data_IF_104029455361
#
_entry.id   IF_104029455361
#
_cell.length_a   1.000
_cell.length_b   1.000
_cell.length_c   1.000
_cell.angle_alpha   90.00
_cell.angle_beta   90.00
_cell.angle_gamma   90.00
#
_symmetry.space_group_name_H-M   'P 1'
#
loop_
_entity.id
_entity.type
_entity.pdbx_description
1 polymer ?
#
# COMPACT_ATOMS: atom_id res chain seq x y z
N UNK A 1 4.55 -8.96 -9.08
CA UNK A 1 3.31 -8.39 -9.07
C UNK A 1 2.01 -8.64 -8.38
N UNK A 2 1.57 -7.33 -8.20
CA UNK A 2 0.91 -6.83 -6.98
C UNK A 2 -0.44 -6.92 -6.98
N UNK A 3 -1.46 -6.65 -5.81
CA UNK A 3 -3.26 -6.42 -6.12
C UNK A 3 -3.07 -4.94 -7.03
N UNK A 4 -2.19 -4.03 -6.94
CA UNK A 4 -2.14 -2.76 -7.72
C UNK A 4 -1.86 -2.60 -8.78
N UNK A 5 -1.15 -3.64 -9.36
CA UNK A 5 -0.52 -3.80 -10.69
C UNK A 5 -1.87 -4.53 -11.39
N UNK A 6 -2.41 -5.69 -10.33
CA UNK A 6 -3.27 -6.40 -11.80
C UNK A 6 -4.85 -5.26 -11.41
N UNK A 7 -4.73 -4.25 -10.33
CA UNK A 7 -5.77 -3.60 -10.64
C UNK A 7 -5.70 -2.35 -11.74
N UNK A 8 -4.39 -2.14 -11.76
CA UNK A 8 -4.08 -1.50 -13.28
C UNK A 8 -3.87 -2.15 -14.30
N UNK A 9 -3.48 -3.11 -14.52
CA UNK A 9 -4.17 -4.21 -15.81
C UNK A 9 -5.39 -4.44 -16.17
N UNK A 10 -6.04 -4.43 -15.05
CA UNK A 10 -7.65 -4.71 -15.30
C UNK A 10 -8.22 -3.77 -15.86
N UNK A 11 -7.91 -2.68 -15.48
CA UNK A 11 -8.01 -0.85 -16.08
C UNK A 11 -8.03 -0.78 -17.37
N UNK A 12 -6.64 -0.67 -17.80
CA UNK A 12 -6.37 -1.12 -18.98
C UNK A 12 -6.75 -1.86 -20.10
N UNK A 13 -7.08 -3.07 -19.95
CA UNK A 13 -8.35 -3.71 -20.64
C UNK A 13 -9.56 -3.61 -20.46
N UNK A 14 -10.19 -2.62 -19.76
CA UNK A 14 -11.12 -2.15 -19.54
C UNK A 14 -11.22 -1.26 -20.90
N UNK A 15 -10.35 -0.43 -20.35
CA UNK A 15 -10.03 1.23 -21.47
C UNK A 15 -9.64 0.75 -22.87
N UNK A 16 -9.08 -0.25 -23.06
CA UNK A 16 -8.54 -1.14 -24.58
C UNK A 16 -10.66 -1.74 -24.76
N UNK A 17 -11.02 -2.15 -23.85
CA UNK A 17 -12.18 -2.64 -24.58
C UNK A 17 -13.25 -1.49 -24.69
N UNK A 18 -13.52 -0.32 -24.22
CA UNK A 18 -13.78 0.93 -24.52
C UNK A 18 -13.59 1.55 -25.90
N UNK A 19 -11.96 1.36 -26.58
CA UNK A 19 -11.62 2.05 -27.49
C UNK A 19 -11.96 1.27 -28.45
N UNK A 20 -11.72 -0.10 -28.02
CA UNK A 20 -12.45 -1.29 -29.12
C UNK A 20 -14.18 -0.95 -29.31
N UNK A 21 -14.72 -0.67 -28.66
CA UNK A 21 -15.90 -0.54 -28.79
C UNK A 21 -16.87 -2.01 -28.21
N UNK A 22 -15.72 -2.91 -27.57
CA UNK A 22 -16.90 -3.95 -27.21
C UNK A 22 -17.40 -3.87 -25.94
N UNK A 23 -16.80 -2.72 -25.20
CA UNK A 23 -17.64 -2.67 -23.93
C UNK A 23 -18.05 -0.81 -24.12
N UNK A 24 -19.39 -0.53 -24.23
CA UNK A 24 -19.51 0.79 -23.50
C UNK A 24 -19.98 1.32 -22.19
N UNK A 25 -19.24 1.43 -21.56
CA UNK A 25 -19.03 1.73 -20.02
C UNK A 25 -17.93 2.92 -19.75
N UNK A 26 -18.15 3.64 -18.29
CA UNK A 26 -17.00 4.59 -18.24
C UNK A 26 -15.99 3.75 -18.03
N UNK A 27 -14.95 3.98 -17.45
CA UNK A 27 -13.77 3.48 -17.86
C UNK A 27 -13.45 3.59 -15.91
N UNK A 28 -13.49 3.09 -14.86
CA UNK A 28 -13.20 3.14 -13.54
C UNK A 28 -11.72 3.51 -13.50
N UNK A 29 -11.70 4.21 -12.29
CA UNK A 29 -10.30 4.37 -11.79
C UNK A 29 -9.48 3.44 -11.06
N UNK A 30 -10.15 2.70 -10.96
CA UNK A 30 -9.46 1.22 -9.77
C UNK A 30 -10.69 0.52 -9.61
N UNK A 31 -9.84 -0.68 -10.10
CA UNK A 31 -11.07 -2.19 -9.46
C UNK A 31 -10.60 -2.79 -8.33
N UNK A 32 -11.64 -3.38 -7.67
CA UNK A 32 -11.25 -4.12 -6.30
C UNK A 32 -10.01 -5.34 -6.62
N UNK A 33 -9.20 -5.81 -6.77
CA UNK A 33 -8.59 -7.45 -6.43
C UNK A 33 -8.02 -7.34 -5.21
N UNK A 34 -8.75 -8.98 -4.90
CA UNK A 34 -8.38 -9.51 -3.37
C UNK A 34 -8.56 -10.59 -3.81
N UNK A 35 -8.01 -11.61 -2.43
CA UNK A 35 -7.95 -13.02 -2.60
C UNK A 35 -9.11 -13.96 -3.11
N UNK A 36 -9.43 -14.98 -3.50
CA UNK A 36 -10.14 -15.20 -4.26
C UNK A 36 -11.46 -15.43 -3.02
N UNK A 37 -12.46 -15.70 -3.35
CA UNK A 37 -13.65 -16.31 -2.07
C UNK A 37 -13.52 -17.35 -2.20
N UNK A 38 -14.03 -17.85 -0.92
CA UNK A 38 -14.29 -19.28 -1.14
C UNK A 38 -14.88 -20.34 -2.17
N UNK A 39 -14.20 -21.12 -2.58
CA UNK A 39 -14.28 -21.58 -4.42
C UNK A 39 -13.79 -20.60 -5.67
N UNK A 40 -13.24 -19.51 -5.35
CA UNK A 40 -12.17 -19.47 -6.13
C UNK A 40 -11.09 -19.86 -6.24
N UNK A 41 -10.33 -20.06 -7.53
CA UNK A 41 -8.67 -20.68 -7.56
C UNK A 41 -8.19 -19.41 -7.60
N UNK A 42 -6.82 -19.73 -7.86
CA UNK A 42 -5.55 -19.29 -8.00
C UNK A 42 -5.07 -18.10 -7.00
N UNK A 43 -4.46 -16.67 -7.37
CA UNK A 43 -3.99 -16.28 -6.06
C UNK A 43 -4.32 -14.75 -5.59
N UNK A 44 -5.13 -14.19 -6.94
CA UNK A 44 -6.16 -13.16 -6.60
C UNK A 44 -7.40 -13.34 -7.47
N UNK A 45 -8.49 -12.43 -7.38
CA UNK A 45 -9.43 -12.41 -7.91
C UNK A 45 -10.45 -11.05 -8.26
N UNK A 46 -10.97 -10.75 -9.04
CA UNK A 46 -11.86 -9.39 -9.17
C UNK A 46 -13.05 -9.72 -9.53
N UNK A 47 -13.86 -8.54 -8.68
CA UNK A 47 -15.55 -8.39 -9.52
C UNK A 47 -15.60 -7.92 -10.79
N UNK A 48 -14.94 -7.30 -11.10
CA UNK A 48 -15.16 -6.00 -12.10
C UNK A 48 -15.53 -6.38 -13.08
N UNK A 49 -15.92 -7.68 -13.68
CA UNK A 49 -16.69 -7.87 -14.67
C UNK A 49 -18.16 -8.00 -14.26
N UNK A 50 -18.69 -8.39 -13.35
CA UNK A 50 -20.35 -7.84 -12.57
C UNK A 50 -20.65 -6.60 -12.64
N UNK A 51 -18.92 -5.66 -12.26
CA UNK A 51 -19.76 -4.45 -11.98
C UNK A 51 -20.03 -3.76 -13.14
N UNK A 52 -19.43 -4.10 -14.06
CA UNK A 52 -19.40 -3.35 -15.44
C UNK A 52 -20.47 -3.69 -16.69
N UNK A 53 -21.02 -5.45 -15.91
CA UNK A 53 -21.96 -5.83 -16.97
C UNK A 53 -23.57 -4.94 -17.07
N UNK A 54 -23.85 -4.71 -15.47
CA UNK A 54 -25.30 -3.98 -15.78
C UNK A 54 -24.55 -2.58 -16.90
N UNK A 55 -23.82 -1.91 -16.81
CA UNK A 55 -23.43 -0.72 -17.31
C UNK A 55 -23.22 -1.14 -19.28
N UNK A 56 -22.48 -1.88 -19.33
CA UNK A 56 -22.22 -2.51 -20.36
C UNK A 56 -23.54 -2.96 -21.50
N UNK A 57 -24.86 -3.15 -20.75
CA UNK A 57 -26.02 -3.93 -21.02
C UNK A 57 -25.80 -5.48 -21.70
N UNK A 58 -24.86 -6.05 -20.55
CA UNK A 58 -23.74 -7.19 -21.47
C UNK A 58 -23.85 -8.19 -20.33
N UNK A 59 -23.62 -9.41 -20.54
CA UNK A 59 -24.00 -10.33 -19.35
C UNK A 59 -22.35 -10.57 -18.86
N UNK A 60 -22.51 -10.94 -17.59
CA UNK A 60 -21.37 -10.69 -16.78
C UNK A 60 -19.98 -11.67 -17.05
N UNK A 61 -20.36 -12.82 -17.59
CA UNK A 61 -19.27 -13.99 -18.02
C UNK A 61 -19.34 -12.92 -19.19
N UNK A 62 -19.64 -12.61 -20.59
CA UNK A 62 -19.80 -11.92 -21.66
C UNK A 62 -18.34 -10.56 -21.84
N UNK A 63 -18.89 -10.25 -20.59
CA UNK A 63 -17.52 -8.90 -20.33
C UNK A 63 -16.13 -9.56 -19.53
N UNK A 64 -16.45 -10.51 -18.81
CA UNK A 64 -15.30 -11.02 -18.28
C UNK A 64 -14.64 -11.90 -19.19
N UNK A 65 -14.99 -12.48 -20.39
CA UNK A 65 -14.44 -12.90 -21.46
C UNK A 65 -13.75 -12.14 -22.44
N UNK A 66 -14.28 -10.54 -22.75
CA UNK A 66 -13.87 -9.75 -23.01
C UNK A 66 -12.94 -8.73 -22.74
N UNK A 67 -12.70 -9.21 -21.34
CA UNK A 67 -11.59 -8.48 -20.48
C UNK A 67 -10.51 -9.67 -20.65
N UNK A 68 -10.93 -10.91 -20.47
CA UNK A 68 -9.92 -11.86 -20.54
C UNK A 68 -8.96 -12.18 -21.61
N UNK A 69 -9.90 -11.78 -22.83
CA UNK A 69 -8.86 -11.74 -24.00
C UNK A 69 -7.72 -10.46 -24.06
N UNK A 70 -8.33 -9.30 -23.73
CA UNK A 70 -7.45 -8.09 -23.60
C UNK A 70 -6.41 -8.05 -22.35
N UNK A 71 -6.71 -8.43 -21.31
CA UNK A 71 -5.32 -9.22 -20.41
C UNK A 71 -4.64 -9.56 -20.97
N UNK A 72 -4.80 -11.12 -21.84
CA UNK A 72 -4.05 -11.44 -22.39
C UNK A 72 -3.07 -11.29 -23.73
N UNK A 73 -3.76 -9.92 -24.44
CA UNK A 73 -3.00 -9.23 -25.43
C UNK A 73 -2.39 -8.34 -24.74
N UNK A 74 -2.35 -8.07 -23.36
CA UNK A 74 -1.75 -6.91 -22.20
C UNK A 74 -0.60 -7.78 -22.15
N UNK A 75 -0.11 -9.53 -22.21
CA UNK A 75 1.06 -10.16 -21.91
C UNK A 75 2.20 -9.46 -22.10
N UNK A 76 2.79 -8.09 -22.11
CA UNK A 76 4.26 -7.23 -21.61
C UNK A 76 3.64 -7.31 -19.96
N UNK A 77 3.17 -7.48 -19.14
CA UNK A 77 2.77 -7.40 -17.54
C UNK A 77 3.46 -8.59 -17.24
N UNK A 78 4.44 -8.70 -17.15
CA UNK A 78 5.54 -9.77 -16.55
C UNK A 78 5.29 -10.03 -15.13
N UNK A 79 3.91 -11.36 -14.94
CA UNK A 79 3.61 -11.84 -13.94
C UNK A 79 2.42 -12.11 -13.94
N UNK A 80 1.59 -12.20 -14.93
CA UNK A 80 -0.17 -13.52 -15.06
C UNK A 80 0.54 -14.62 -15.95
N UNK A 81 0.35 -16.23 -14.93
CA UNK A 81 0.45 -17.12 -15.78
C UNK A 81 -0.90 -17.43 -16.41
N UNK A 82 -2.01 -17.62 -15.14
CA UNK A 82 -3.49 -17.78 -16.07
C UNK A 82 -4.09 -16.37 -15.54
N UNK A 83 -5.43 -16.57 -16.23
CA UNK A 83 -6.94 -15.92 -16.15
C UNK A 83 -8.30 -16.98 -16.36
N UNK A 84 -8.40 -17.23 -15.18
CA UNK A 84 -9.85 -17.68 -15.30
C UNK A 84 -11.21 -17.49 -15.04
N UNK A 85 -11.88 -17.49 -15.80
CA UNK A 85 -13.56 -16.87 -15.19
C UNK A 85 -14.20 -17.73 -14.26
N UNK A 86 -14.51 -17.78 -13.08
CA UNK A 86 -15.02 -18.76 -12.53
C UNK A 86 -17.09 -17.93 -12.05
N UNK A 87 -17.80 -18.96 -11.97
CA UNK A 87 -19.04 -18.35 -11.53
C UNK A 87 -19.36 -17.33 -12.76
N UNK A 88 -20.14 -16.99 -12.52
CA UNK A 88 -21.11 -15.40 -13.64
C UNK A 88 -20.42 -14.74 -13.91
N UNK A 89 -18.72 -14.48 -13.37
CA UNK A 89 -18.00 -13.56 -14.53
C UNK A 89 -16.82 -13.13 -13.21
N UNK A 90 -16.49 -13.67 -12.39
CA UNK A 90 -14.96 -13.55 -11.47
C UNK A 90 -13.69 -13.85 -12.33
N UNK A 91 -13.15 -12.77 -12.66
CA UNK A 91 -11.54 -12.60 -13.06
C UNK A 91 -10.78 -13.40 -11.91
N UNK A 92 -10.30 -14.81 -12.55
CA UNK A 92 -9.12 -15.66 -11.22
C UNK A 92 -8.07 -15.31 -11.89
N UNK A 93 -6.93 -14.55 -11.00
CA UNK A 93 -5.74 -14.60 -11.80
C UNK A 93 -4.77 -15.81 -11.31
N UNK A 94 -4.04 -16.07 -11.46
CA UNK A 94 -2.75 -17.37 -11.30
C UNK A 94 -1.37 -16.46 -11.71
N UNK A 95 -0.52 -16.12 -11.22
CA UNK A 95 0.51 -15.53 -11.02
C UNK A 95 1.49 -16.45 -11.28
N UNK A 96 3.03 -16.15 -12.37
CA UNK A 96 4.01 -16.34 -12.55
C UNK A 96 4.53 -17.04 -11.03
N UNK A 97 5.34 -17.71 -11.21
CA UNK A 97 5.83 -18.49 -9.89
C UNK A 97 7.10 -17.88 -8.88
N UNK A 98 7.57 -16.49 -9.95
CA UNK A 98 8.15 -15.55 -9.76
C UNK A 98 8.03 -14.50 -9.66
N UNK A 99 6.64 -14.17 -9.25
CA UNK A 99 6.07 -12.56 -9.38
C UNK A 99 6.28 -11.90 -7.59
N UNK A 100 6.53 -12.77 -6.71
CA UNK A 100 7.11 -12.51 -5.34
C UNK A 100 8.41 -12.77 -5.24
N UNK A 101 9.59 -13.12 -5.90
CA UNK A 101 10.68 -12.96 -5.68
C UNK A 101 10.90 -11.92 -6.46
N UNK A 102 10.28 -11.58 -7.68
CA UNK A 102 11.31 -10.43 -8.19
C UNK A 102 10.61 -9.33 -7.59
N UNK A 103 9.86 -9.02 -7.04
CA UNK A 103 8.87 -8.27 -6.07
C UNK A 103 10.35 -8.07 -4.85
N UNK A 104 10.46 -9.17 -3.87
CA UNK A 104 11.43 -9.00 -3.18
C UNK A 104 12.85 -8.38 -3.90
N UNK A 105 13.82 -9.00 -4.86
CA UNK A 105 14.78 -8.95 -5.52
C UNK A 105 14.74 -7.34 -5.89
N UNK A 106 13.54 -6.49 -6.49
CA UNK A 106 13.31 -4.94 -6.68
C UNK A 106 13.21 -4.15 -5.53
N UNK A 107 12.33 -4.86 -4.38
CA UNK A 107 12.84 -4.06 -2.64
C UNK A 107 13.91 -4.44 -2.72
N UNK A 108 14.76 -5.48 -2.50
CA UNK A 108 16.64 -5.31 -2.28
C UNK A 108 17.00 -4.71 -3.01
N UNK A 109 17.27 -4.65 -4.26
CA UNK A 109 17.83 -3.53 -5.34
C UNK A 109 17.68 -1.97 -5.00
N UNK A 110 16.19 -1.85 -5.12
CA UNK A 110 15.64 -0.34 -4.52
C UNK A 110 16.35 0.26 -2.74
N UNK A 111 16.53 -0.42 -2.19
CA UNK A 111 16.64 -0.84 -0.62
C UNK A 111 15.90 0.36 -0.18
N UNK A 112 16.57 1.50 0.59
CA UNK A 112 15.56 2.83 1.25
C UNK A 112 14.89 3.09 -0.01
N UNK A 113 15.00 3.66 -1.42
CA UNK A 113 14.47 4.16 -2.05
C UNK A 113 12.94 3.47 -2.96
N UNK A 114 13.12 2.08 -2.40
CA UNK A 114 12.04 1.01 -2.74
C UNK A 114 10.46 2.11 -2.83
N UNK A 115 9.34 2.60 -3.26
CA UNK A 115 8.21 3.14 -3.29
C UNK A 115 8.50 4.48 -3.71
N UNK A 116 9.97 5.28 -3.46
CA UNK A 116 9.63 6.41 -4.29
C UNK A 116 9.79 6.79 -5.52
N UNK A 117 9.41 7.83 -6.07
CA UNK A 117 9.18 8.55 -7.34
C UNK A 117 9.13 9.74 -8.06
N UNK A 118 8.71 10.03 -8.84
CA UNK A 118 8.91 11.13 -9.60
C UNK A 118 7.62 11.63 -10.03
N UNK A 119 6.57 11.05 -9.45
CA UNK A 119 5.32 11.68 -9.63
C UNK A 119 4.70 13.44 -9.18
N UNK A 120 5.12 13.88 -8.97
CA UNK A 120 5.58 14.86 -7.83
C UNK A 120 6.44 15.67 -8.67
N UNK A 121 7.27 15.65 -9.74
CA UNK A 121 9.01 16.06 -9.88
C UNK A 121 8.32 17.49 -10.16
N UNK A 122 8.91 18.49 -9.97
CA UNK A 122 8.97 20.15 -10.32
C UNK A 122 7.52 20.96 -9.37
N UNK A 123 7.23 19.76 -8.63
CA UNK A 123 5.67 20.49 -7.58
C UNK A 123 6.52 21.27 -6.83
N UNK A 124 6.58 22.58 -6.21
CA UNK A 124 6.79 22.97 -4.89
C UNK A 124 5.82 23.07 -4.16
N UNK A 125 5.68 22.44 -2.70
CA UNK A 125 4.89 22.93 -1.33
C UNK A 125 5.41 23.42 -0.42
N UNK A 126 4.81 24.56 0.13
CA UNK A 126 5.59 25.04 0.63
C UNK A 126 4.17 25.07 1.96
N UNK A 127 4.89 24.29 3.02
CA UNK A 127 4.11 24.26 4.43
C UNK A 127 4.24 25.07 5.10
N UNK A 128 3.31 26.02 6.23
CA UNK A 128 3.63 26.17 7.17
C UNK A 128 4.18 25.65 8.77
N UNK A 129 5.20 26.26 9.46
CA UNK A 129 5.23 25.40 10.00
C UNK A 129 3.89 25.17 11.50
N UNK A 130 4.17 24.12 12.07
CA UNK A 130 2.66 23.99 12.88
C UNK A 130 3.56 24.21 14.23
N UNK A 131 2.90 25.18 15.44
CA UNK A 131 3.09 24.89 16.98
C UNK A 131 2.70 23.93 17.69
N UNK A 132 1.84 23.28 17.41
CA UNK A 132 0.99 21.94 17.83
C UNK A 132 1.53 20.60 17.74
N UNK A 133 1.95 19.95 18.76
CA UNK A 133 3.29 18.83 18.32
C UNK A 133 2.28 17.60 17.76
N UNK A 134 0.72 17.51 17.86
CA UNK A 134 0.14 16.74 16.43
C UNK A 134 0.40 17.15 14.82
N UNK A 135 0.05 18.13 14.70
CA UNK A 135 0.20 18.93 13.31
C UNK A 135 1.66 19.18 13.07
N UNK A 136 2.83 19.48 14.36
CA UNK A 136 4.02 19.04 13.60
C UNK A 136 4.51 17.49 13.46
N UNK A 137 4.16 16.71 13.87
CA UNK A 137 4.46 15.53 13.50
C UNK A 137 3.50 15.07 12.32
N UNK A 138 2.41 15.43 11.96
CA UNK A 138 1.45 15.38 10.59
C UNK A 138 2.22 15.93 9.64
N UNK A 139 3.10 17.60 9.58
CA UNK A 139 3.71 17.86 8.81
C UNK A 139 4.63 17.59 8.17
N UNK A 140 5.95 16.91 9.38
CA UNK A 140 6.92 16.72 8.96
C UNK A 140 6.69 14.94 8.25
N UNK A 141 5.61 14.07 8.68
CA UNK A 141 5.35 12.72 7.65
C UNK A 141 4.48 13.51 6.34
N UNK A 142 3.89 13.99 6.45
CA UNK A 142 3.72 14.67 4.64
C UNK A 142 4.98 15.20 3.87
N UNK A 143 5.74 15.90 4.48
CA UNK A 143 6.54 16.28 3.51
C UNK A 143 7.69 14.93 3.25
N UNK A 144 7.86 14.33 4.19
CA UNK A 144 8.34 13.09 3.25
C UNK A 144 7.68 12.10 2.61
N UNK A 145 6.47 12.43 3.25
CA UNK A 145 5.88 11.83 1.63
C UNK A 145 6.01 12.20 0.16
N UNK A 146 5.67 13.75 0.57
CA UNK A 146 5.69 14.54 -0.83
C UNK A 146 6.94 14.14 -1.58
N UNK A 147 7.98 14.49 -0.59
CA UNK A 147 9.45 14.61 -1.10
C UNK A 147 9.75 12.53 -1.50
N UNK A 148 9.55 12.19 -1.27
CA UNK A 148 9.64 10.37 -1.47
C UNK A 148 8.81 10.32 -2.93
N UNK A 149 7.80 11.38 -3.55
CA UNK A 149 7.25 11.44 -4.50
C UNK A 149 8.17 12.72 -5.65
N UNK A 150 8.84 13.05 -5.16
CA UNK A 150 9.61 13.71 -5.92
C UNK A 150 9.62 14.71 -6.00
N UNK A 151 8.34 15.98 -5.19
CA UNK A 151 7.93 17.26 -4.83
C UNK A 151 9.25 17.52 -3.87
N UNK A 152 9.12 19.31 -3.77
CA UNK A 152 10.28 20.03 -3.40
C UNK A 152 9.28 20.48 -2.58
N UNK A 153 9.05 20.00 -1.15
CA UNK A 153 7.87 20.32 0.05
C UNK A 153 8.64 20.51 1.14
N UNK A 154 8.84 22.02 1.68
CA UNK A 154 9.45 22.72 2.54
C UNK A 154 8.60 23.21 3.86
N UNK A 155 9.19 23.64 4.70
CA UNK A 155 8.48 23.90 6.19
C UNK A 155 8.92 25.64 5.76
N UNK A 156 8.15 26.68 5.18
CA UNK A 156 8.17 27.92 4.91
C UNK A 156 7.44 28.64 6.17
N UNK A 157 7.99 29.99 6.81
CA UNK A 157 7.34 30.64 7.72
C UNK A 157 6.62 31.62 6.72
N UNK A 158 4.79 31.74 7.18
CA UNK A 158 4.16 32.53 6.36
C UNK A 158 3.70 31.50 5.25
N UNK A 159 3.93 30.42 4.82
CA UNK A 159 2.78 29.80 3.91
C UNK A 159 1.44 29.50 4.08
N UNK A 160 0.78 29.54 2.64
CA UNK A 160 -0.76 29.70 2.84
C UNK A 160 -0.98 28.30 3.35
N UNK A 161 -0.26 27.34 3.15
CA UNK A 161 -0.77 26.31 3.31
C UNK A 161 -0.77 25.46 4.95
N UNK A 162 -1.01 24.91 6.29
CA UNK A 162 -1.29 24.44 6.96
C UNK A 162 -2.33 23.56 6.96
N UNK A 163 -1.77 22.38 7.37
CA UNK A 163 -2.57 21.35 7.78
C UNK A 163 -3.26 21.11 8.94
N UNK A 164 -4.26 21.15 9.09
CA UNK A 164 -5.28 20.68 10.32
C UNK A 164 -5.63 19.50 10.70
N UNK A 165 -5.30 19.24 12.28
CA UNK A 165 -5.63 18.32 12.33
C UNK A 165 -6.24 18.66 13.80
N UNK A 166 -7.08 17.73 14.25
CA UNK A 166 -7.60 18.09 16.12
C UNK A 166 -6.31 17.85 16.59
N UNK A 167 -6.05 18.36 17.43
CA UNK A 167 -4.88 19.13 18.48
C UNK A 167 -5.00 17.60 19.29
N UNK A 168 -4.01 18.17 20.00
CA UNK A 168 -3.72 17.16 20.99
C UNK A 168 -4.59 17.19 22.72
N UNK A 169 -5.20 16.69 23.18
CA UNK A 169 -5.95 16.66 24.27
C UNK A 169 -5.51 17.65 25.25
N UNK A 170 -6.33 18.30 26.32
CA UNK A 170 -5.34 19.22 27.30
C UNK A 170 -5.18 18.70 28.11
N UNK A 171 -3.95 18.77 28.99
CA UNK A 171 -3.50 17.73 29.65
C UNK A 171 -2.72 16.29 29.57
N UNK A 172 -2.33 16.31 28.00
CA UNK A 172 -1.79 14.95 27.34
C UNK A 172 -0.63 14.76 28.26
N UNK A 173 0.29 15.78 28.64
CA UNK A 173 1.41 16.20 29.58
C UNK A 173 2.78 15.52 28.14
N UNK A 174 3.35 15.35 28.78
CA UNK A 174 4.96 14.96 27.72
C UNK A 174 4.63 13.05 27.26
N UNK A 175 4.12 13.21 26.38
CA UNK A 175 3.49 11.77 25.70
C UNK A 175 4.98 10.96 25.28
N UNK A 176 5.71 11.33 24.84
CA UNK A 176 6.95 11.21 24.36
C UNK A 176 7.78 10.66 25.28
N UNK A 177 7.82 11.36 26.41
CA UNK A 177 8.50 10.56 27.67
C UNK A 177 7.68 9.38 28.49
N UNK A 178 6.49 9.21 28.43
CA UNK A 178 5.52 8.45 29.11
C UNK A 178 5.28 7.19 28.33
N UNK A 179 5.34 7.63 27.04
CA UNK A 179 4.74 6.30 26.00
C UNK A 179 6.34 5.69 24.88
N UNK A 180 7.34 6.66 25.02
CA UNK A 180 8.08 6.56 24.12
C UNK A 180 7.66 6.97 22.47
N UNK A 181 8.42 7.55 21.90
CA UNK A 181 8.35 8.16 20.46
C UNK A 181 7.98 7.26 19.54
N UNK A 182 8.10 5.99 19.28
CA UNK A 182 7.29 5.01 18.58
C UNK A 182 5.78 5.37 18.71
N UNK A 183 5.32 4.63 20.33
CA UNK A 183 3.77 4.80 20.57
C UNK A 183 3.41 6.58 20.08
N UNK A 184 4.05 7.20 20.58
CA UNK A 184 3.54 8.53 20.33
C UNK A 184 3.70 8.80 19.02
N UNK A 185 4.08 8.73 18.47
CA UNK A 185 4.26 9.03 16.32
C UNK A 185 3.11 8.02 16.13
N UNK A 186 3.12 7.05 16.33
CA UNK A 186 1.79 5.72 16.17
C UNK A 186 0.47 6.58 16.38
N UNK A 187 0.35 6.96 17.85
CA UNK A 187 -1.12 7.51 18.44
C UNK A 187 -1.30 9.03 17.71
N UNK A 188 -0.26 9.66 17.08
CA UNK A 188 -0.57 10.77 16.37
C UNK A 188 -0.71 10.82 15.42
N UNK A 189 -0.05 9.80 14.40
CA UNK A 189 -0.27 9.50 12.74
C UNK A 189 -1.48 8.34 12.29
N UNK A 190 -2.19 7.77 13.49
CA UNK A 190 -2.76 7.06 12.96
C UNK A 190 -4.00 7.41 12.86
N UNK A 191 -5.02 7.87 13.51
CA UNK A 191 -5.97 8.20 13.40
C UNK A 191 -6.52 9.38 12.26
N UNK A 192 -7.53 9.61 11.91
CA UNK A 192 -7.83 10.59 11.14
C UNK A 192 -7.45 11.71 11.06
N UNK A 193 -7.31 13.10 10.51
CA UNK A 193 -6.66 14.12 10.50
C UNK A 193 -8.35 15.01 12.14
N UNK A 194 -9.75 14.61 11.58
CA UNK A 194 -10.49 14.84 12.12
C UNK A 194 -10.90 13.69 13.26
N UNK A 195 -10.21 13.16 13.67
CA UNK A 195 -10.20 12.43 15.24
C UNK A 195 -9.28 13.28 16.46
N UNK A 196 -9.63 12.47 17.18
CA UNK A 196 -8.44 12.38 18.41
C UNK A 196 -7.53 11.63 18.57
N UNK A 197 -5.97 12.07 18.89
CA UNK A 197 -4.93 11.13 18.47
C UNK A 197 -4.61 10.14 19.86
N UNK A 198 -4.55 9.00 19.67
CA UNK A 198 -4.59 7.94 20.52
C UNK A 198 -3.33 8.75 21.41
N UNK A 199 -3.14 8.87 23.03
CA UNK A 199 -2.56 9.19 23.53
C UNK A 199 -2.07 8.30 25.19
N UNK A 200 -2.96 7.47 25.45
CA UNK A 200 -2.82 6.54 26.88
C UNK A 200 -1.91 5.84 26.37
N UNK A 201 -1.46 5.12 27.50
CA UNK A 201 -0.54 3.62 28.00
C UNK A 201 -1.34 2.94 27.41
N UNK A 202 -2.63 2.55 26.81
CA UNK A 202 -3.23 1.37 26.05
C UNK A 202 -2.25 0.91 24.78
N UNK A 203 -1.74 1.83 24.41
CA UNK A 203 -0.54 1.71 22.70
C UNK A 203 0.57 1.05 23.56
N UNK A 204 0.94 0.51 24.78
CA UNK A 204 1.67 -0.24 25.24
C UNK A 204 1.75 -1.33 25.69
N UNK A 205 0.08 -2.12 25.66
CA UNK A 205 -0.71 -3.24 25.94
C UNK A 205 -0.21 -4.35 25.16
N UNK A 206 -0.11 -5.38 25.40
CA UNK A 206 1.04 -6.31 24.36
C UNK A 206 -0.49 -7.34 24.01
N UNK A 207 -1.72 -6.61 23.84
CA UNK A 207 -2.48 -8.08 23.51
C UNK A 207 -2.81 -7.40 21.61
N UNK A 208 -3.49 -9.00 20.86
CA UNK A 208 -3.81 -8.49 19.39
C UNK A 208 -4.90 -7.88 19.32
N UNK A 209 -5.65 -6.99 19.89
CA UNK A 209 -6.72 -6.25 19.44
C UNK A 209 -5.78 -4.58 19.40
N UNK A 210 -4.51 -4.53 19.87
CA UNK A 210 -3.43 -3.51 19.57
C UNK A 210 -3.02 -3.39 18.71
N UNK A 211 -2.97 -3.06 17.22
CA UNK A 211 -2.51 -2.63 15.85
C UNK A 211 -0.90 -2.35 16.21
N UNK A 212 -0.63 -1.32 17.43
CA UNK A 212 0.53 -1.28 17.26
C UNK A 212 1.69 -2.43 17.62
N UNK A 213 0.88 -3.39 19.39
CA UNK A 213 1.29 -4.66 19.92
C UNK A 213 1.53 -5.10 17.89
N UNK A 214 0.60 -5.83 17.32
CA UNK A 214 0.54 -6.36 16.38
C UNK A 214 1.74 -6.01 15.16
N UNK A 215 1.94 -4.97 15.39
CA UNK A 215 3.46 -4.39 14.51
C UNK A 215 4.69 -4.70 14.60
N UNK A 216 4.64 -4.38 16.22
CA UNK A 216 6.54 -4.74 16.49
C UNK A 216 6.36 -5.99 16.78
N UNK A 217 5.13 -6.97 17.28
CA UNK A 217 5.28 -8.61 17.51
C UNK A 217 5.64 -8.59 16.03
N UNK A 218 5.32 -8.70 14.97
CA UNK A 218 5.55 -9.51 13.83
C UNK A 218 7.33 -8.90 13.23
N UNK A 219 7.73 -7.58 13.66
CA UNK A 219 8.76 -7.11 13.23
C UNK A 219 9.90 -7.91 14.11
N UNK A 220 9.28 -8.49 15.59
CA UNK A 220 10.13 -9.28 16.61
C UNK A 220 10.11 -10.52 16.01
N UNK A 221 9.31 -10.90 15.76
CA UNK A 221 9.31 -12.14 15.33
C UNK A 221 9.94 -12.77 13.89
N UNK A 222 9.69 -11.70 12.95
CA UNK A 222 10.44 -11.65 11.84
C UNK A 222 12.08 -11.60 11.79
N UNK A 223 12.35 -11.05 13.19
CA UNK A 223 13.80 -10.67 13.02
C UNK A 223 14.61 -11.97 13.91
N UNK A 224 13.68 -12.63 14.70
CA UNK A 224 14.06 -13.62 15.59
C UNK A 224 13.80 -15.33 14.40
N UNK A 225 13.03 -14.78 13.74
CA UNK A 225 13.52 -16.08 12.60
C UNK A 225 14.83 -16.09 11.78
N UNK A 226 14.93 -14.97 11.55
CA UNK A 226 16.30 -14.61 10.56
C UNK A 226 17.19 -15.15 11.77
N UNK A 227 17.28 -14.15 13.13
CA UNK A 227 18.21 -14.86 13.59
C UNK A 227 18.58 -16.41 14.16
N UNK A 228 17.44 -16.87 14.32
CA UNK A 228 17.27 -18.73 14.58
C UNK A 228 17.69 -19.17 13.48
N UNK A 229 17.39 -18.88 12.30
CA UNK A 229 17.86 -19.49 10.85
C UNK A 229 19.19 -19.46 10.63
N UNK A 230 19.97 -17.95 10.99
CA UNK A 230 21.72 -18.16 10.84
C UNK A 230 22.03 -18.96 12.19
N UNK A 231 21.47 -19.24 13.36
CA UNK A 231 22.13 -19.71 14.01
C UNK A 231 21.88 -21.33 13.45
N UNK A 232 21.28 -21.98 13.16
CA UNK A 232 21.18 -23.18 12.64
C UNK A 232 21.74 -23.71 11.75
N UNK A 233 22.75 -22.51 10.65
CA UNK A 233 23.15 -22.54 9.40
C UNK A 233 22.54 -22.11 8.16
N UNK A 234 21.22 -21.74 8.28
CA UNK A 234 20.34 -21.71 7.80
C UNK A 234 20.71 -20.26 6.88
N UNK A 235 21.05 -19.76 5.58
CA UNK A 235 21.27 -18.35 5.06
C UNK A 235 19.87 -18.03 4.45
N UNK A 236 19.68 -16.94 4.14
CA UNK A 236 18.64 -16.47 3.33
C UNK A 236 19.27 -16.99 1.81
N UNK A 237 19.03 -17.50 0.97
CA UNK A 237 19.22 -17.70 -0.50
C UNK A 237 19.39 -16.22 -0.99
N UNK A 238 18.68 -15.20 -0.88
CA UNK A 238 19.33 -13.66 -1.00
C UNK A 238 20.04 -12.99 -0.26
N UNK A 239 20.86 -13.52 0.49
CA UNK A 239 21.76 -12.72 1.62
C UNK A 239 23.28 -12.26 0.44
N UNK A 240 22.98 -12.76 -0.68
CA UNK A 240 24.36 -12.14 -1.54
C UNK A 240 24.03 -9.94 -1.63
N UNK A 241 22.65 -9.60 -1.03
CA UNK A 241 22.23 -8.26 -1.18
C UNK A 241 21.94 -7.91 -0.22
N UNK A 242 22.93 -7.16 0.79
CA UNK A 242 22.93 -6.08 1.43
C UNK A 242 22.53 -6.21 2.77
N UNK A 243 23.68 -5.59 3.84
CA UNK A 243 23.52 -5.70 5.31
C UNK A 243 21.95 -4.97 5.51
N UNK A 244 21.28 -5.54 6.70
CA UNK A 244 19.84 -5.06 6.52
C UNK A 244 20.07 -4.76 8.12
N UNK A 245 21.43 -3.38 8.52
CA UNK A 245 20.96 -2.89 9.22
C UNK A 245 20.35 -2.35 9.91
N UNK A 246 18.77 -2.85 10.41
CA UNK A 246 17.53 -2.55 10.95
C UNK A 246 17.90 -0.91 11.71
N UNK A 247 17.36 0.23 11.30
CA UNK A 247 17.66 1.18 11.83
C UNK A 247 16.86 0.93 13.06
N UNK A 248 17.07 1.41 14.20
CA UNK A 248 16.47 1.88 15.59
C UNK A 248 14.70 2.99 14.66
N UNK A 249 13.61 2.54 15.22
CA UNK A 249 12.52 3.35 14.21
C UNK A 249 12.86 5.07 14.34
N UNK A 250 12.64 5.40 13.82
CA UNK A 250 13.13 6.94 13.54
C UNK A 250 12.14 7.85 14.41
#
# INVERSE_FOLDING_TARGET
MTPADLSRTVVRAVRTAVDEGALRVAVPESVEVGRPRPGGQGDYATNAALQLAGPAGMPPRAVAEALRERIARIAGAAGIRTVEITGPGFLNFTLAGDGSAELVRTVLAQGRGYGHGDALAGTDVPLAPADEPRAAVVTDAVIRLLRSQGAHATLTPGAPEALRVVPLPAGAGDVVARIGADAARWGMLRPAAHDHPTTGDELLIQRESNPLFRIRYARARSLALTRNAHDLGFRSSYEGIADTTAPALL
#
